data_IF_209379848710
#
_entry.id   IF_209379848710
#
_cell.length_a   1.000
_cell.length_b   1.000
_cell.length_c   1.000
_cell.angle_alpha   90.00
_cell.angle_beta   90.00
_cell.angle_gamma   90.00
#
_symmetry.space_group_name_H-M   'P 1'
#
loop_
_entity.id
_entity.type
_entity.pdbx_description
1 polymer ?
#
# COMPACT_ATOMS: atom_id res chain seq x y z
N UNK A 1 23.37 -7.06 -4.58
CA UNK A 1 21.84 -6.82 -5.02
C UNK A 1 21.77 -5.65 -5.83
N UNK A 2 21.25 -5.36 -7.32
CA UNK A 2 21.10 -4.17 -7.75
C UNK A 2 19.55 -3.49 -7.48
N UNK A 3 19.29 -2.50 -6.70
CA UNK A 3 18.14 -2.06 -6.50
C UNK A 3 17.60 -1.11 -7.64
N UNK A 4 16.30 -1.41 -7.83
CA UNK A 4 15.69 -0.03 -8.82
C UNK A 4 13.96 0.44 -8.46
N UNK A 5 13.72 1.08 -9.03
CA UNK A 5 12.27 1.57 -8.78
C UNK A 5 11.49 1.70 -10.28
N UNK A 6 10.52 1.53 -10.38
CA UNK A 6 9.33 1.45 -11.23
C UNK A 6 8.08 2.03 -10.76
N UNK A 7 7.41 3.09 -12.03
CA UNK A 7 6.30 3.42 -11.03
C UNK A 7 4.95 2.62 -12.36
N UNK A 8 3.84 1.79 -11.70
CA UNK A 8 3.23 1.31 -12.70
C UNK A 8 2.29 0.82 -12.39
N UNK A 9 0.96 0.41 -13.16
CA UNK A 9 -0.19 0.42 -12.45
C UNK A 9 -0.37 -1.16 -11.66
N UNK A 10 -1.15 -1.20 -10.17
CA UNK A 10 -1.48 -1.58 -9.56
C UNK A 10 -2.56 -2.53 -9.76
N UNK A 11 -2.47 -3.89 -9.88
CA UNK A 11 -3.45 -4.48 -10.42
C UNK A 11 -4.09 -5.60 -9.21
N UNK A 12 -3.39 -6.26 -8.10
CA UNK A 12 -3.74 -6.32 -6.94
C UNK A 12 -3.09 -6.93 -5.95
N UNK A 13 -2.65 -7.76 -5.03
CA UNK A 13 -1.75 -8.37 -4.20
C UNK A 13 -2.00 -9.89 -3.51
N UNK A 14 -1.81 -10.57 -3.66
CA UNK A 14 -2.48 -12.26 -2.96
C UNK A 14 -1.20 -12.69 -2.17
N UNK A 15 -1.37 -13.16 -0.95
CA UNK A 15 -0.90 -13.67 0.11
C UNK A 15 -1.44 -15.31 0.04
N UNK A 16 -0.53 -16.42 -0.14
CA UNK A 16 -0.71 -17.50 0.48
C UNK A 16 -0.13 -17.60 1.77
N UNK A 17 -0.55 -18.41 2.18
CA UNK A 17 0.63 -19.47 3.35
C UNK A 17 -0.57 -20.56 3.56
N UNK A 18 0.88 -21.61 3.34
CA UNK A 18 0.79 -23.14 3.52
C UNK A 18 1.92 -23.80 4.53
N UNK A 19 1.66 -24.11 5.37
CA UNK A 19 2.27 -24.80 6.61
C UNK A 19 3.36 -23.35 7.37
N UNK A 20 4.61 -23.41 7.29
CA UNK A 20 5.44 -22.30 7.57
C UNK A 20 6.17 -21.58 6.26
N UNK A 21 5.43 -21.57 5.33
CA UNK A 21 5.89 -21.00 4.14
C UNK A 21 4.74 -19.56 4.02
N UNK A 22 5.39 -18.68 3.69
CA UNK A 22 4.56 -17.60 3.36
C UNK A 22 5.12 -16.92 2.04
N UNK A 23 3.95 -16.75 1.06
CA UNK A 23 4.29 -15.69 -0.04
C UNK A 23 3.15 -14.77 -0.31
N UNK A 24 4.45 -13.82 -0.72
CA UNK A 24 3.42 -12.85 -1.71
C UNK A 24 3.66 -12.57 -2.67
N UNK A 25 2.41 -12.02 -3.05
CA UNK A 25 2.48 -11.71 -5.00
C UNK A 25 2.04 -10.73 -4.88
N UNK A 26 2.98 -9.57 -5.99
CA UNK A 26 2.38 -8.46 -6.39
C UNK A 26 2.00 -8.65 -8.07
N UNK A 27 0.85 -8.13 -8.15
CA UNK A 27 0.52 -7.80 -9.43
C UNK A 27 0.32 -6.84 -10.07
N UNK A 28 1.47 -6.19 -11.37
CA UNK A 28 0.89 -4.77 -12.22
C UNK A 28 1.24 -5.15 -13.88
N UNK A 29 0.99 -3.62 -14.52
CA UNK A 29 0.58 -3.49 -15.60
C UNK A 29 0.96 -2.42 -16.08
N UNK A 30 1.00 -2.17 -17.52
CA UNK A 30 0.94 -1.19 -17.70
C UNK A 30 -0.84 -0.39 -17.60
N UNK A 31 -0.20 1.19 -17.49
CA UNK A 31 -1.71 2.00 -17.49
C UNK A 31 -2.49 1.39 -19.34
N UNK A 32 -4.14 1.32 -18.79
CA UNK A 32 -4.36 1.50 -19.99
C UNK A 32 -4.83 2.60 -20.86
N UNK A 33 -3.71 2.49 -22.12
CA UNK A 33 -3.54 3.77 -23.38
C UNK A 33 -4.71 3.89 -24.54
N UNK A 34 -5.50 3.01 -24.28
CA UNK A 34 -7.05 2.75 -25.00
C UNK A 34 -6.57 2.64 -26.82
N UNK A 35 -5.75 2.48 -27.16
CA UNK A 35 -4.80 2.49 -28.37
C UNK A 35 -3.72 0.66 -28.64
N UNK A 36 -2.88 0.27 -27.13
CA UNK A 36 -2.61 -0.88 -27.45
C UNK A 36 -2.78 -1.52 -27.09
N UNK A 37 -4.00 -1.74 -26.25
CA UNK A 37 -5.15 -2.73 -25.60
C UNK A 37 -5.24 -3.77 -26.14
N UNK A 38 -4.78 -4.65 -26.02
CA UNK A 38 -4.84 -6.43 -26.86
C UNK A 38 -5.31 -7.05 -26.08
N UNK A 39 -4.79 -6.34 -24.71
CA UNK A 39 -5.14 -7.30 -23.37
C UNK A 39 -4.51 -6.56 -22.02
N UNK A 40 -4.66 -6.82 -20.48
CA UNK A 40 -4.08 -6.50 -19.57
C UNK A 40 -2.81 -6.96 -19.34
N UNK A 41 -1.66 -6.60 -19.49
CA UNK A 41 -0.28 -6.99 -19.40
C UNK A 41 -0.67 -7.56 -17.54
N UNK A 42 -0.74 -8.89 -17.06
CA UNK A 42 -0.47 -8.61 -16.08
C UNK A 42 1.06 -9.42 -15.48
N UNK A 43 1.92 -8.91 -15.00
CA UNK A 43 3.16 -9.41 -14.03
C UNK A 43 2.79 -9.22 -12.78
N UNK A 44 3.07 -10.93 -12.42
CA UNK A 44 3.79 -11.33 -11.08
C UNK A 44 4.84 -10.86 -10.86
N UNK A 45 5.16 -10.19 -9.31
CA UNK A 45 6.22 -9.90 -8.78
C UNK A 45 6.45 -10.79 -7.42
N UNK A 46 7.52 -11.85 -7.22
CA UNK A 46 7.53 -11.78 -5.26
C UNK A 46 8.33 -10.44 -4.74
N UNK A 47 7.39 -10.97 -3.76
CA UNK A 47 8.13 -9.80 -2.65
C UNK A 47 8.84 -10.83 -1.82
N UNK A 48 10.17 -10.24 -1.08
CA UNK A 48 11.21 -10.94 -0.27
C UNK A 48 10.66 -10.80 0.76
N UNK A 49 10.84 -12.23 1.44
CA UNK A 49 10.39 -12.62 2.26
C UNK A 49 10.42 -12.11 3.63
N UNK A 50 11.81 -10.84 4.35
CA UNK A 50 11.70 -9.93 5.24
C UNK A 50 10.99 -8.99 5.40
N UNK A 51 10.18 -8.98 4.48
CA UNK A 51 8.86 -7.42 4.24
C UNK A 51 7.86 -8.14 3.94
N UNK A 52 7.35 -9.19 3.35
CA UNK A 52 6.45 -9.65 2.93
C UNK A 52 4.97 -9.38 3.46
N UNK A 53 5.04 -8.93 4.45
CA UNK A 53 3.88 -8.37 5.95
C UNK A 53 3.70 -7.20 5.34
N UNK A 54 4.80 -6.23 5.12
CA UNK A 54 4.35 -4.61 5.47
C UNK A 54 4.09 -4.60 4.41
N UNK A 55 4.91 -5.31 2.98
CA UNK A 55 4.53 -4.61 1.57
C UNK A 55 2.67 -5.21 1.07
N UNK A 56 2.23 -6.22 1.99
CA UNK A 56 0.86 -6.64 1.57
C UNK A 56 0.08 -5.67 2.41
N UNK A 57 0.07 -4.97 3.74
CA UNK A 57 -0.24 -3.89 4.46
C UNK A 57 -0.34 -2.55 3.41
N UNK A 58 0.81 -2.19 2.81
CA UNK A 58 0.63 -1.12 2.09
C UNK A 58 -0.25 -1.46 0.94
N UNK A 59 -0.26 -2.20 0.64
CA UNK A 59 -1.67 -2.46 -0.46
C UNK A 59 -3.10 -2.45 0.11
N UNK A 60 -3.44 -2.26 1.56
CA UNK A 60 -4.58 -2.11 1.93
C UNK A 60 -5.04 -0.96 1.53
N UNK A 61 -6.30 -0.77 0.66
CA UNK A 61 -6.80 0.24 0.12
C UNK A 61 -6.29 0.85 -1.02
N UNK A 62 -5.38 0.50 -1.61
CA UNK A 62 -4.57 0.45 -3.04
C UNK A 62 -6.18 -0.47 -4.41
N UNK A 63 -6.29 0.68 -5.12
CA UNK A 63 -7.68 0.39 -5.91
C UNK A 63 -6.78 -0.22 -7.38
N UNK A 64 -7.28 -0.85 -8.04
CA UNK A 64 -6.75 -1.47 -9.25
C UNK A 64 -6.54 0.08 -10.18
N UNK A 65 -5.41 -0.26 -10.99
CA UNK A 65 -5.19 0.01 -11.78
C UNK A 65 -4.62 1.86 -11.11
N UNK A 66 -4.44 1.93 -9.93
CA UNK A 66 -3.37 2.89 -8.99
C UNK A 66 -2.31 3.10 -9.71
N UNK A 67 -1.56 4.08 -9.70
CA UNK A 67 -0.05 4.11 -10.11
C UNK A 67 0.43 4.26 -9.06
N UNK A 68 1.24 3.30 -8.42
CA UNK A 68 2.20 2.66 -7.29
C UNK A 68 3.57 2.69 -8.00
N UNK A 69 4.69 2.99 -6.83
CA UNK A 69 5.69 3.23 -7.14
C UNK A 69 6.41 2.16 -6.13
N UNK A 70 7.36 0.84 -7.08
CA UNK A 70 7.53 -0.52 -6.43
C UNK A 70 9.37 -0.13 -6.96
N UNK A 71 9.35 -0.45 -5.18
CA UNK A 71 10.95 -0.58 -5.10
C UNK A 71 11.95 -1.85 -5.25
N UNK A 72 12.30 -2.27 -5.75
CA UNK A 72 12.81 -3.73 -5.76
C UNK A 72 14.13 -4.23 -6.14
N UNK A 73 14.55 -5.44 -5.47
CA UNK A 73 16.30 -6.05 -5.91
C UNK A 73 15.97 -6.99 -6.96
N UNK A 74 17.29 -6.91 -7.84
CA UNK A 74 17.50 -8.02 -9.05
C UNK A 74 18.45 -8.52 -8.59
N UNK A 75 17.49 -10.03 -7.99
CA UNK A 75 18.73 -11.04 -7.83
C UNK A 75 19.27 -11.74 -9.16
N UNK A 76 20.64 -11.47 -8.39
CA UNK A 76 21.80 -11.85 -9.41
C UNK A 76 22.50 -12.65 -9.03
N UNK A 77 21.83 -14.38 -9.59
CA UNK A 77 22.81 -15.44 -9.32
C UNK A 77 21.55 -16.76 -9.66
N UNK A 78 22.55 -18.16 -9.64
CA UNK A 78 21.54 -19.00 -9.84
C UNK A 78 20.50 -19.41 -10.75
N UNK A 79 19.42 -20.12 -10.94
CA UNK A 79 18.04 -20.44 -11.31
C UNK A 79 16.74 -19.44 -11.10
N UNK A 80 17.95 -18.21 -10.63
CA UNK A 80 16.78 -17.02 -10.12
C UNK A 80 17.61 -15.71 -11.24
N UNK A 81 18.37 -15.71 -11.94
CA UNK A 81 18.79 -14.80 -13.03
C UNK A 81 17.85 -14.00 -13.51
N UNK A 82 17.35 -12.45 -12.99
CA UNK A 82 16.58 -11.69 -13.28
C UNK A 82 14.78 -11.61 -12.99
N UNK A 83 15.13 -12.41 -11.47
CA UNK A 83 13.74 -12.10 -10.64
C UNK A 83 14.02 -10.57 -9.92
N UNK A 84 12.25 -10.43 -10.06
CA UNK A 84 12.60 -9.00 -9.50
C UNK A 84 12.20 -9.33 -8.41
N UNK A 85 12.50 -8.95 -6.85
CA UNK A 85 12.25 -9.04 -5.84
C UNK A 85 11.48 -7.18 -5.22
N UNK A 86 9.87 -7.86 -4.90
CA UNK A 86 9.34 -6.18 -4.42
C UNK A 86 10.31 -5.86 -2.71
N UNK A 87 10.45 -4.98 -2.33
CA UNK A 87 11.00 -4.81 -1.10
C UNK A 87 10.04 -3.62 -0.80
N UNK A 88 9.46 -2.68 -1.46
CA UNK A 88 8.68 -1.65 -0.97
C UNK A 88 7.31 -1.33 -2.16
N UNK A 89 6.34 -0.98 -1.63
CA UNK A 89 5.13 -0.70 -2.50
C UNK A 89 4.42 0.91 -1.87
N UNK A 90 4.47 1.68 -2.63
CA UNK A 90 3.56 3.11 -2.39
C UNK A 90 2.96 3.71 -3.61
N UNK A 91 1.90 4.31 -2.85
CA UNK A 91 0.99 5.36 -3.88
C UNK A 91 2.27 6.24 -4.46
N UNK A 92 2.56 6.67 -5.89
CA UNK A 92 3.17 7.48 -6.50
C UNK A 92 2.36 8.92 -6.00
N UNK A 93 0.73 9.45 -6.24
CA UNK A 93 0.23 10.34 -5.36
C UNK A 93 0.21 10.73 -3.86
N UNK A 94 0.70 10.89 -3.24
CA UNK A 94 0.54 11.06 -1.89
C UNK A 94 -1.25 10.66 -1.51
N UNK A 95 -1.72 9.77 -0.47
CA UNK A 95 -2.92 9.89 -0.44
C UNK A 95 -3.07 11.15 0.93
N UNK A 96 -4.26 12.07 0.87
CA UNK A 96 -4.64 12.76 1.77
C UNK A 96 -4.90 12.12 2.94
N UNK A 97 -4.66 11.45 4.06
CA UNK A 97 -4.91 10.28 5.01
C UNK A 97 -5.52 11.66 5.40
N UNK A 98 -7.06 10.85 5.81
CA UNK A 98 -8.08 11.97 6.72
C UNK A 98 -7.44 11.45 7.78
N UNK A 99 -6.58 12.02 8.58
CA UNK A 99 -6.08 11.54 9.98
C UNK A 99 -7.63 11.82 10.69
N UNK A 100 -8.00 10.53 11.00
CA UNK A 100 -9.14 11.26 12.29
C UNK A 100 -8.65 11.89 13.27
N UNK A 101 -9.31 12.99 13.25
CA UNK A 101 -9.01 14.00 14.13
C UNK A 101 -9.32 13.67 15.42
N UNK A 102 -8.48 13.76 16.50
CA UNK A 102 -8.70 12.87 17.54
C UNK A 102 -9.73 13.97 17.94
N UNK A 103 -10.61 13.31 18.88
CA UNK A 103 -11.59 13.88 19.44
C UNK A 103 -12.09 14.40 21.07
N UNK A 104 -10.89 15.92 20.84
CA UNK A 104 -10.60 16.06 21.94
C UNK A 104 -12.13 16.59 23.48
N UNK A 105 -12.57 15.63 24.49
CA UNK A 105 -13.34 15.51 25.19
C UNK A 105 -13.66 17.10 25.71
N UNK A 106 -14.53 17.15 25.42
CA UNK A 106 -15.25 18.69 26.01
C UNK A 106 -15.37 18.65 26.99
N UNK A 107 -14.79 20.01 27.39
CA UNK A 107 -14.52 20.11 28.78
C UNK A 107 -15.89 20.95 29.36
N UNK A 108 -16.56 20.20 30.41
CA UNK A 108 -17.37 20.74 31.69
C UNK A 108 -17.47 22.33 31.75
N UNK A 109 -18.67 22.78 31.52
CA UNK A 109 -18.48 24.19 31.77
C UNK A 109 -19.15 24.56 33.11
N UNK A 110 -19.08 24.79 33.86
CA UNK A 110 -19.49 24.91 35.69
C UNK A 110 -20.98 26.17 35.12
N UNK A 111 -22.03 25.43 36.01
CA UNK A 111 -23.22 26.35 36.28
C UNK A 111 -22.89 27.38 36.74
N UNK A 112 -24.03 28.68 36.43
CA UNK A 112 -24.30 30.25 36.72
C UNK A 112 -24.59 30.38 37.97
N UNK A 113 -24.41 31.34 38.44
CA UNK A 113 -24.96 31.89 39.83
C UNK A 113 -26.10 32.24 40.09
N UNK A 114 -26.57 31.72 41.14
CA UNK A 114 -28.26 31.94 40.92
C UNK A 114 -27.56 33.23 42.32
N UNK A 115 -27.99 34.29 42.40
CA UNK A 115 -28.91 34.94 43.58
C UNK A 115 -29.54 36.13 42.98
N UNK A 116 -30.73 36.99 43.10
CA UNK A 116 -31.22 38.18 43.19
C UNK A 116 -32.58 38.33 43.97
N UNK A 117 -32.06 38.15 45.15
CA UNK A 117 -32.74 38.95 46.20
C UNK A 117 -34.19 39.19 45.84
N UNK A 118 -35.48 38.83 46.63
CA UNK A 118 -36.30 39.42 47.14
C UNK A 118 -37.25 39.46 48.78
N UNK A 119 -36.75 40.46 49.00
CA UNK A 119 -37.74 40.88 50.40
C UNK A 119 -36.64 42.05 51.05
#
# INVERSE_FOLDING_TARGET
>A
MARSTMEVAFLGVQKTEFDDVKIVKLFYGDEPDGKTEHGLSIIGMGVSDDVADEVFSSCVGLEPLEPVRITFDVARGGKNLGKNLALHIEPVKARTTTQATPQAPAANKPAAPADSAKA
#
